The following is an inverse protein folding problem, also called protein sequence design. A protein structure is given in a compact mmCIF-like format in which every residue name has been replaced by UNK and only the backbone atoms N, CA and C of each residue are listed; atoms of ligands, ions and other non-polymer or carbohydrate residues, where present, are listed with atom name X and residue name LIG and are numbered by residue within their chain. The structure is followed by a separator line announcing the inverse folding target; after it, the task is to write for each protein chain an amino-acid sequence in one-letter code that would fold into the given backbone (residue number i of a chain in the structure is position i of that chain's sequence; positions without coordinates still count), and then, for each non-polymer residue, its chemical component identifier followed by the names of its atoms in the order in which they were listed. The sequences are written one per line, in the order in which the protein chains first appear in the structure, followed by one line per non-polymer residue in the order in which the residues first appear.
data_IF_672395733521
#
_entry.id   IF_672395733521
#
_cell.length_a   1.000
_cell.length_b   1.000
_cell.length_c   1.000
_cell.angle_alpha   90.00
_cell.angle_beta   90.00
_cell.angle_gamma   90.00
#
_symmetry.space_group_name_H-M   'P 1'
#
loop_
_entity.id
_entity.type
_entity.pdbx_description
1 polymer ?
#
# COMPACT_ATOMS: atom_id res chain seq x y z
N UNK A 1 -13.30 -0.44 -20.47
CA UNK A 1 -11.52 -0.21 -20.24
C UNK A 1 -11.38 -0.22 -19.01
N UNK A 2 -11.94 0.12 -18.07
CA UNK A 2 -11.39 -0.08 -16.37
C UNK A 2 -11.91 -1.46 -16.37
N UNK A 3 -13.05 -2.09 -16.13
CA UNK A 3 -13.32 -3.47 -16.03
C UNK A 3 -12.30 -4.56 -16.90
N UNK A 4 -12.15 -4.61 -17.73
CA UNK A 4 -10.87 -5.24 -18.46
C UNK A 4 -9.46 -4.76 -18.06
N UNK A 5 -8.87 -4.02 -17.71
CA UNK A 5 -7.80 -3.79 -17.16
C UNK A 5 -7.42 -4.34 -16.23
N UNK A 6 -8.71 -3.68 -14.70
CA UNK A 6 -8.63 -4.30 -13.06
C UNK A 6 -8.83 -6.03 -13.53
N UNK A 7 -9.58 -6.99 -14.32
CA UNK A 7 -9.25 -8.20 -14.78
C UNK A 7 -7.86 -8.44 -14.97
N UNK A 8 -7.14 -7.69 -15.94
CA UNK A 8 -5.69 -7.81 -16.37
C UNK A 8 -4.79 -8.04 -15.20
N UNK A 9 -4.92 -7.14 -14.18
CA UNK A 9 -4.13 -6.95 -12.96
C UNK A 9 -4.70 -8.25 -12.44
N UNK A 10 -5.64 -8.93 -12.66
CA UNK A 10 -6.18 -9.81 -11.78
C UNK A 10 -6.89 -9.43 -10.73
N UNK A 11 -7.67 -8.76 -10.54
CA UNK A 11 -8.37 -8.19 -9.69
C UNK A 11 -9.75 -8.73 -9.69
N UNK A 12 -10.63 -9.32 -8.93
CA UNK A 12 -11.70 -10.34 -8.96
C UNK A 12 -12.47 -9.09 -7.63
N UNK A 13 -12.24 -8.86 -7.01
CA UNK A 13 -13.15 -8.22 -5.85
C UNK A 13 -12.58 -6.47 -6.02
N UNK A 14 -13.79 -5.66 -5.63
CA UNK A 14 -14.03 -4.04 -5.86
C UNK A 14 -15.38 -3.98 -4.90
N UNK A 15 -14.42 -2.81 -4.00
CA UNK A 15 -15.26 -1.83 -3.02
C UNK A 15 -15.91 -0.62 -3.25
N UNK A 16 -17.07 -0.65 -3.56
CA UNK A 16 -17.81 0.90 -3.78
C UNK A 16 -18.93 1.40 -3.96
N UNK A 17 -18.93 2.49 -3.85
CA UNK A 17 -20.38 3.33 -4.00
C UNK A 17 -20.73 4.02 -5.27
N UNK A 18 -22.11 3.33 -6.13
CA UNK A 18 -22.26 4.37 -7.22
C UNK A 18 -22.56 5.89 -7.38
N UNK A 19 -22.37 6.12 -8.05
CA UNK A 19 -23.16 7.59 -8.66
C UNK A 19 -22.71 8.46 -9.79
N UNK A 20 -23.07 9.77 -9.71
CA UNK A 20 -23.77 10.15 -11.19
C UNK A 20 -22.83 10.09 -12.42
N UNK A 21 -20.97 10.68 -11.71
CA UNK A 21 -20.02 10.83 -12.39
C UNK A 21 -19.25 9.82 -12.81
N UNK A 22 -19.54 8.58 -11.62
CA UNK A 22 -19.05 6.80 -12.10
C UNK A 22 -19.78 6.10 -12.84
N UNK A 23 -20.97 6.92 -13.09
CA UNK A 23 -21.96 5.83 -13.41
C UNK A 23 -21.81 5.49 -14.84
N UNK A 24 -21.08 6.09 -16.03
CA UNK A 24 -20.82 4.74 -17.27
C UNK A 24 -19.91 3.63 -16.85
N UNK A 25 -19.11 3.84 -16.06
CA UNK A 25 -18.24 2.50 -15.24
C UNK A 25 -19.01 1.72 -14.99
N UNK A 26 -19.96 2.06 -14.13
CA UNK A 26 -20.92 1.22 -13.04
C UNK A 26 -21.81 0.30 -14.31
N UNK A 27 -22.38 1.10 -15.40
CA UNK A 27 -23.15 0.47 -16.29
C UNK A 27 -22.72 -0.78 -17.00
N UNK A 28 -20.79 -0.76 -17.40
CA UNK A 28 -20.14 -1.37 -17.60
C UNK A 28 -19.80 -2.43 -16.91
N UNK A 29 -19.85 -2.91 -15.82
CA UNK A 29 -19.65 -4.41 -15.08
C UNK A 29 -20.68 -5.15 -15.10
N UNK A 30 -21.85 -5.14 -15.62
CA UNK A 30 -22.91 -6.04 -15.49
C UNK A 30 -22.47 -7.45 -16.45
N UNK A 31 -21.72 -7.32 -17.41
CA UNK A 31 -20.90 -8.34 -17.65
C UNK A 31 -20.03 -9.09 -17.23
N UNK A 32 -19.15 -8.61 -16.78
CA UNK A 32 -17.96 -8.86 -16.12
C UNK A 32 -18.72 -9.64 -14.60
N UNK A 33 -19.49 -9.30 -13.91
CA UNK A 33 -20.10 -10.02 -12.75
C UNK A 33 -20.85 -10.95 -13.43
N UNK A 34 -21.64 -11.04 -14.60
CA UNK A 34 -22.14 -12.14 -15.08
C UNK A 34 -21.28 -13.48 -15.64
N UNK A 35 -20.00 -13.16 -15.79
CA UNK A 35 -18.98 -14.00 -15.84
C UNK A 35 -18.18 -14.82 -14.70
N UNK A 36 -18.85 -13.85 -14.24
CA UNK A 36 -18.26 -14.22 -12.29
C UNK A 36 -16.27 -13.65 -12.01
N UNK A 37 -15.85 -12.69 -13.59
CA UNK A 37 -14.81 -11.71 -13.14
C UNK A 37 -14.33 -10.76 -12.14
N UNK A 38 -15.54 -10.45 -11.63
CA UNK A 38 -15.09 -9.24 -10.77
C UNK A 38 -16.79 -9.62 -9.83
N UNK A 39 -16.38 -9.52 -8.63
CA UNK A 39 -17.63 -9.19 -7.48
C UNK A 39 -17.73 -7.88 -6.88
N UNK A 40 -18.27 -7.31 -7.21
CA UNK A 40 -18.48 -5.59 -6.60
C UNK A 40 -19.59 -6.29 -5.06
N UNK A 41 -18.90 -5.56 -4.22
CA UNK A 41 -18.99 -5.26 -2.85
C UNK A 41 -19.79 -3.79 -2.53
N UNK A 42 -20.50 -3.54 -2.90
CA UNK A 42 -22.06 -2.59 -2.76
C UNK A 42 -21.52 -2.01 -1.02
N UNK A 43 -20.88 -0.91 -0.39
CA UNK A 43 -20.97 -0.77 0.23
C UNK A 43 -22.34 0.58 0.91
N UNK A 44 -21.76 0.85 2.46
CA UNK A 44 -22.94 1.94 2.99
C UNK A 44 -22.00 3.22 2.85
N UNK A 45 -20.88 3.36 2.55
CA UNK A 45 -20.37 4.45 2.95
C UNK A 45 -18.79 4.53 1.90
N UNK A 46 -18.26 5.48 1.50
CA UNK A 46 -17.04 5.20 0.76
C UNK A 46 -16.11 4.87 1.76
N UNK A 47 -15.82 5.67 2.64
CA UNK A 47 -15.08 5.08 3.68
C UNK A 47 -14.53 3.42 4.31
N UNK A 48 -15.66 3.03 4.36
CA UNK A 48 -15.66 1.81 4.74
C UNK A 48 -15.23 1.01 3.19
N UNK A 49 -15.59 1.66 1.98
CA UNK A 49 -14.93 1.02 0.17
C UNK A 49 -13.16 0.73 0.70
N UNK A 50 -12.88 2.35 1.39
CA UNK A 50 -11.10 2.23 1.33
C UNK A 50 -10.35 1.64 2.28
N UNK A 51 -11.24 1.31 3.60
CA UNK A 51 -10.87 0.32 4.46
C UNK A 51 -11.38 -1.17 4.17
N UNK A 52 -12.35 -1.49 3.16
CA UNK A 52 -12.41 -2.78 2.97
C UNK A 52 -11.41 -2.87 2.17
N UNK A 53 -10.62 -2.39 0.89
CA UNK A 53 -9.87 -2.96 0.32
C UNK A 53 -8.82 -2.06 0.69
N UNK A 54 -8.24 -1.79 1.89
CA UNK A 54 -7.02 -1.90 2.95
C UNK A 54 -6.95 -3.43 3.79
N UNK A 55 -8.19 -3.78 4.22
CA UNK A 55 -8.02 -5.01 4.87
C UNK A 55 -7.84 -6.13 3.75
N UNK A 56 -8.60 -6.14 2.54
CA UNK A 56 -8.65 -7.36 1.30
C UNK A 56 -7.03 -7.16 1.15
N UNK A 57 -5.96 -6.11 1.10
CA UNK A 57 -5.14 -5.93 0.50
C UNK A 57 -3.82 -6.60 1.55
N UNK A 58 -4.31 -6.23 2.60
CA UNK A 58 -3.09 -7.06 4.30
C UNK A 58 -3.38 -8.15 3.89
N UNK A 59 -4.71 -8.67 3.91
CA UNK A 59 -4.98 -10.30 4.46
C UNK A 59 -4.89 -11.07 3.28
N UNK A 60 -4.80 -10.21 1.67
CA UNK A 60 -4.57 -11.50 0.61
C UNK A 60 -3.14 -11.36 0.09
N UNK A 61 -2.33 -10.21 0.31
CA UNK A 61 -0.93 -9.50 -0.46
C UNK A 61 -1.45 -9.25 -1.85
N UNK A 62 -2.67 -8.93 -2.24
CA UNK A 62 -3.18 -8.30 -3.90
C UNK A 62 -3.42 -6.82 -3.47
N UNK A 63 -3.67 -5.63 -4.14
CA UNK A 63 -4.09 -4.61 -4.71
C UNK A 63 -5.30 -4.89 -4.47
N UNK A 64 -5.57 -3.78 -3.47
CA UNK A 64 -7.38 -3.50 -2.97
C UNK A 64 -7.53 -2.47 -3.76
N UNK A 65 -9.13 -2.87 -4.44
CA UNK A 65 -9.62 -1.53 -5.33
C UNK A 65 -10.60 -1.01 -4.57
N UNK A 66 -11.10 -0.08 -4.40
CA UNK A 66 -11.91 1.04 -4.01
C UNK A 66 -12.41 2.01 -5.52
N UNK A 67 -13.93 1.96 -5.17
CA UNK A 67 -14.54 2.91 -6.39
C UNK A 67 -15.27 3.82 -5.92
N UNK A 68 -15.66 5.02 -6.30
CA UNK A 68 -16.55 6.86 -5.77
C UNK A 68 -16.59 7.28 -7.00
N UNK A 69 -17.95 8.16 -6.64
CA UNK A 69 -18.08 8.74 -7.81
C UNK A 69 -17.57 10.49 -7.06
N UNK A 70 -17.30 11.18 -8.08
CA UNK A 70 -16.87 12.83 -7.90
C UNK A 70 -17.43 13.35 -6.60
N UNK A 71 -16.82 14.38 -6.29
CA UNK A 71 -16.88 15.40 -4.86
C UNK A 71 -17.47 14.50 -3.62
N UNK A 72 -18.23 14.49 -3.31
CA UNK A 72 -18.10 13.60 -1.50
C UNK A 72 -18.00 12.63 -1.68
N UNK A 73 -18.06 11.78 -2.81
CA UNK A 73 -17.57 9.70 -3.01
C UNK A 73 -16.33 9.93 -3.05
N UNK A 74 -15.44 10.55 -3.56
CA UNK A 74 -14.24 10.64 -3.37
C UNK A 74 -13.58 11.09 -2.55
N UNK A 75 -14.01 12.37 -1.38
CA UNK A 75 -13.42 12.80 -0.23
C UNK A 75 -14.05 12.02 0.87
N UNK A 76 -14.54 11.16 0.66
CA UNK A 76 -15.35 9.94 1.87
C UNK A 76 -13.85 9.05 1.56
N UNK A 77 -13.10 8.97 0.78
CA UNK A 77 -12.00 8.20 0.99
C UNK A 77 -10.80 8.40 1.26
N UNK A 78 -10.93 9.82 1.28
CA UNK A 78 -9.69 10.55 1.86
C UNK A 78 -9.28 9.69 3.14
N UNK A 79 -10.07 9.38 4.13
CA UNK A 79 -9.36 8.60 5.28
C UNK A 79 -8.41 7.44 5.33
N UNK A 80 -9.62 6.37 4.47
CA UNK A 80 -8.80 5.78 4.05
C UNK A 80 -7.48 5.64 3.38
N UNK A 81 -7.42 6.15 2.49
CA UNK A 81 -6.18 6.62 1.89
C UNK A 81 -5.22 7.02 2.76
N UNK A 82 -5.63 7.64 3.56
CA UNK A 82 -4.68 8.00 4.46
C UNK A 82 -4.07 7.08 5.49
N UNK A 83 -5.11 6.04 5.65
CA UNK A 83 -4.81 4.78 6.68
C UNK A 83 -3.31 3.56 6.21
N UNK A 84 -3.75 3.93 4.52
CA UNK A 84 -3.32 2.68 3.10
C UNK A 84 -2.41 3.43 3.10
N UNK A 85 -1.83 4.89 3.16
CA UNK A 85 -0.49 5.42 2.90
C UNK A 85 0.30 5.16 4.15
N UNK A 86 -0.22 5.46 4.99
CA UNK A 86 0.65 5.12 6.77
C UNK A 86 1.28 4.06 6.36
N UNK A 87 0.18 2.79 6.71
CA UNK A 87 0.93 1.53 6.50
C UNK A 87 1.57 0.87 5.94
N UNK A 88 1.66 2.10 4.33
CA UNK A 88 2.12 1.06 3.20
C UNK A 88 1.59 -0.56 2.60
N UNK A 89 0.42 -0.16 2.20
CA UNK A 89 -0.98 -0.81 1.75
C UNK A 89 -1.08 -0.65 0.53
N UNK A 90 -0.93 -1.48 -0.59
CA UNK A 90 -1.49 -1.42 -2.01
C UNK A 90 -2.69 -0.95 -2.11
N UNK A 91 -3.40 -0.14 -2.63
CA UNK A 91 -4.46 0.11 -2.78
C UNK A 91 -4.37 0.91 -4.74
N UNK A 92 -5.75 0.69 -4.96
CA UNK A 92 -5.95 1.81 -6.47
C UNK A 92 -7.53 2.21 -5.91
N UNK A 93 -7.33 3.33 -6.19
CA UNK A 93 -8.54 4.13 -5.65
C UNK A 93 -9.46 4.57 -7.22
N UNK A 94 -10.26 4.26 -7.76
CA UNK A 94 -10.93 4.77 -8.77
C UNK A 94 -11.94 6.00 -8.43
N UNK A 95 -12.11 7.32 -9.10
CA UNK A 95 -12.94 8.04 -8.69
C UNK A 95 -13.72 8.59 -9.99
N UNK A 96 -14.85 8.80 -10.16
CA UNK A 96 -15.49 9.36 -11.34
C UNK A 96 -15.22 10.81 -11.06
N UNK A 97 -14.81 11.39 -12.15
CA UNK A 97 -14.63 13.15 -12.12
C UNK A 97 -15.88 13.61 -13.06
N UNK A 98 -16.29 15.58 -12.87
CA UNK A 98 -16.98 15.82 -13.84
C UNK A 98 -16.17 15.87 -15.48
N UNK A 99 -17.51 15.82 -16.50
CA UNK A 99 -16.77 16.29 -17.71
C UNK A 99 -15.45 17.17 -17.69
N UNK A 100 -14.46 16.62 -18.66
CA UNK A 100 -13.12 17.74 -18.95
C UNK A 100 -13.59 18.76 -19.31
N UNK A 101 -14.70 19.28 -19.62
CA UNK A 101 -15.01 20.78 -20.05
C UNK A 101 -15.97 21.57 -18.75
N UNK A 102 -15.93 20.86 -17.86
CA UNK A 102 -16.92 21.37 -16.53
C UNK A 102 -15.48 21.83 -15.49
N UNK A 103 -14.20 21.05 -15.41
CA UNK A 103 -13.10 21.33 -14.35
C UNK A 103 -12.56 22.65 -14.57
N UNK A 104 -12.26 23.17 -13.38
CA UNK A 104 -12.47 24.35 -12.73
C UNK A 104 -13.51 25.03 -12.65
N UNK A 105 -14.40 24.91 -12.63
CA UNK A 105 -15.78 25.32 -12.69
C UNK A 105 -16.97 26.08 -11.54
N UNK A 106 -16.57 25.26 -10.33
CA UNK A 106 -17.90 25.07 -9.47
C UNK A 106 -18.64 24.21 -9.97
N UNK A 107 -18.64 23.17 -10.79
CA UNK A 107 -19.53 22.18 -11.27
C UNK A 107 -20.07 21.31 -10.25
N UNK A 108 -21.32 20.90 -10.65
CA UNK A 108 -22.35 19.68 -9.51
C UNK A 108 -21.44 18.59 -9.48
N UNK A 109 -21.17 18.33 -7.59
CA UNK A 109 -20.04 17.68 -7.26
C UNK A 109 -18.68 17.79 -7.42
N UNK A 110 -17.96 18.76 -8.01
CA UNK A 110 -16.73 19.00 -8.67
C UNK A 110 -15.65 19.26 -6.80
N UNK A 111 -15.03 18.45 -7.04
CA UNK A 111 -13.80 18.50 -6.48
C UNK A 111 -12.10 18.37 -6.38
N UNK A 112 -11.44 19.12 -6.26
CA UNK A 112 -10.17 18.94 -6.48
C UNK A 112 -9.34 18.04 -5.54
N UNK A 113 -9.98 16.31 -6.37
CA UNK A 113 -9.71 15.28 -5.54
C UNK A 113 -8.37 15.10 -5.51
N UNK A 114 -7.59 15.44 -6.39
CA UNK A 114 -6.03 15.30 -6.82
C UNK A 114 -5.75 16.07 -5.67
N UNK A 115 -5.79 17.14 -5.53
CA UNK A 115 -5.35 18.18 -4.46
C UNK A 115 -5.50 18.00 -3.40
N UNK A 116 -6.89 17.42 -2.85
CA UNK A 116 -7.01 16.97 -1.50
C UNK A 116 -6.50 15.77 -1.47
N UNK A 117 -5.98 14.76 -1.91
CA UNK A 117 -5.62 13.51 -1.83
C UNK A 117 -4.15 13.06 -2.09
N UNK A 118 -3.72 14.38 -2.52
CA UNK A 118 -1.97 14.32 -2.93
C UNK A 118 -0.81 13.97 -1.63
N UNK A 119 -1.30 14.62 -0.94
CA UNK A 119 -0.47 14.08 0.61
C UNK A 119 -0.65 13.01 1.20
N UNK A 120 -1.74 12.24 0.72
CA UNK A 120 -1.87 10.63 1.61
C UNK A 120 -2.42 9.52 0.51
N UNK A 121 -1.63 9.72 -0.74
CA UNK A 121 -1.24 8.73 -1.87
C UNK A 121 -0.24 8.70 -2.39
N UNK A 122 0.30 7.61 -2.39
CA UNK A 122 1.63 7.68 -3.35
C UNK A 122 1.65 8.08 -4.37
N UNK A 123 0.56 8.41 -5.26
CA UNK A 123 0.99 9.28 -6.75
C UNK A 123 -0.79 9.18 -6.79
N UNK A 124 -1.12 10.11 -7.64
CA UNK A 124 -2.35 10.35 -8.54
C UNK A 124 -2.66 11.01 -9.76
N UNK A 125 -3.52 10.67 -10.09
CA UNK A 125 -3.38 11.02 -11.93
C UNK A 125 -5.37 11.39 -12.06
N UNK A 126 -5.41 12.19 -12.80
CA UNK A 126 -6.28 12.96 -14.00
C UNK A 126 -6.38 12.80 -14.80
N UNK A 127 -7.30 11.39 -15.51
CA UNK A 127 -7.61 11.20 -16.66
C UNK A 127 -8.29 12.05 -17.57
N UNK A 128 -8.00 12.68 -18.66
CA UNK A 128 -8.48 13.75 -19.48
C UNK A 128 -9.26 13.36 -20.70
N UNK A 129 -8.07 12.49 -20.97
CA UNK A 129 -8.07 11.86 -22.55
C UNK A 129 -8.39 10.05 -22.04
N UNK A 130 -9.20 9.73 -22.89
CA UNK A 130 -9.82 7.98 -23.32
C UNK A 130 -8.12 7.01 -23.85
N UNK A 131 -7.54 7.32 -24.43
CA UNK A 131 -6.54 7.14 -24.96
C UNK A 131 -5.52 6.71 -23.74
N UNK A 132 -5.21 7.60 -23.04
CA UNK A 132 -4.04 7.69 -21.61
C UNK A 132 -4.39 6.69 -20.82
N UNK A 133 -5.93 6.48 -20.85
CA UNK A 133 -6.79 5.27 -19.53
C UNK A 133 -5.98 4.00 -19.00
N UNK A 134 -5.90 3.24 -20.42
CA UNK A 134 -5.20 2.17 -20.11
C UNK A 134 -3.69 1.97 -19.93
N UNK A 135 -3.16 2.90 -19.87
CA UNK A 135 -1.49 2.91 -19.19
C UNK A 135 -1.44 3.58 -18.07
N UNK A 136 -2.15 4.59 -17.71
CA UNK A 136 -2.56 5.38 -16.34
C UNK A 136 -2.68 4.12 -15.66
N UNK A 137 -3.84 3.21 -16.13
CA UNK A 137 -4.52 1.89 -14.65
C UNK A 137 -3.41 1.43 -15.10
N UNK A 138 -2.29 0.75 -15.79
CA UNK A 138 -1.55 0.13 -15.47
C UNK A 138 -0.54 0.32 -14.60
N UNK A 139 0.42 1.64 -14.86
CA UNK A 139 0.58 2.54 -14.02
C UNK A 139 -0.15 2.64 -12.23
N UNK A 140 -0.86 3.04 -12.25
CA UNK A 140 -1.39 2.60 -10.88
C UNK A 140 -1.24 1.75 -10.44
N UNK A 141 -1.63 0.43 -10.86
CA UNK A 141 -1.32 -0.60 -10.17
C UNK A 141 0.50 -0.84 -10.06
N UNK A 142 1.47 -0.40 -10.87
CA UNK A 142 2.45 -0.94 -10.44
C UNK A 142 3.19 0.03 -9.61
N UNK A 143 2.91 1.19 -9.47
CA UNK A 143 3.04 2.30 -8.76
C UNK A 143 2.40 1.77 -6.85
N UNK A 144 1.03 1.55 -7.03
CA UNK A 144 0.72 0.72 -5.76
C UNK A 144 1.34 -0.30 -5.26
N UNK A 145 2.21 -1.34 -6.19
CA UNK A 145 2.74 -1.99 -5.94
C UNK A 145 3.99 -2.57 -5.41
N UNK A 146 4.49 -1.59 -6.08
CA UNK A 146 6.45 -1.85 -6.32
C UNK A 146 6.94 -0.91 -5.11
N UNK A 147 8.28 -1.21 -4.80
CA UNK A 147 8.79 -0.97 -3.98
C UNK A 147 8.25 -0.82 -2.70
N UNK A 148 8.31 0.16 -1.91
CA UNK A 148 7.63 0.77 -0.83
C UNK A 148 5.81 0.51 -1.27
N UNK A 149 4.86 -0.35 -0.90
CA UNK A 149 3.74 -0.15 -1.34
C UNK A 149 3.12 0.84 -1.06
N UNK A 150 1.74 0.93 -1.27
CA UNK A 150 0.72 2.48 -1.21
C UNK A 150 -0.27 2.78 -2.21
N UNK A 151 -1.39 3.47 -1.49
CA UNK A 151 -2.29 4.17 -2.39
C UNK A 151 -2.28 4.63 -3.64
N UNK A 152 -2.84 4.66 -4.87
CA UNK A 152 -2.69 5.23 -6.10
C UNK A 152 -3.85 5.67 -6.38
N UNK A 153 -4.89 6.86 -6.28
CA UNK A 153 -5.68 6.98 -7.06
C UNK A 153 -5.85 7.69 -8.58
N UNK A 154 -6.76 7.19 -9.48
CA UNK A 154 -7.00 7.67 -10.77
C UNK A 154 -7.96 8.34 -10.88
N UNK A 155 -8.65 9.52 -10.95
CA UNK A 155 -9.81 10.01 -11.20
C UNK A 155 -9.55 10.50 -12.81
N UNK A 156 -11.19 9.46 -13.40
CA UNK A 156 -11.69 9.64 -14.14
C UNK A 156 -12.62 10.54 -14.92
N UNK A 157 -12.70 11.61 -15.53
CA UNK A 157 -13.35 12.28 -16.35
C UNK A 157 -14.58 11.70 -17.12
N UNK A 158 -16.01 11.98 -16.67
CA UNK A 158 -17.27 11.49 -17.35
C UNK A 158 -17.21 11.09 -17.98
N UNK A 159 -17.00 12.47 -19.36
CA UNK A 159 -16.78 12.26 -21.18
C UNK A 159 -15.53 10.75 -21.45
N UNK A 160 -14.29 10.90 -20.65
CA UNK A 160 -13.29 10.14 -21.06
C UNK A 160 -14.32 8.18 -20.75
N UNK A 161 -14.62 8.39 -19.98
CA UNK A 161 -15.53 6.96 -19.35
C UNK A 161 -16.55 6.71 -20.49
N UNK A 162 -17.35 7.36 -21.18
CA UNK A 162 -17.81 7.22 -22.23
C UNK A 162 -17.59 7.15 -23.56
N UNK A 163 -16.08 8.25 -23.72
CA UNK A 163 -15.79 7.70 -25.27
C UNK A 163 -15.26 6.65 -25.55
N UNK A 164 -14.97 6.20 -27.10
CA UNK A 164 -13.97 4.86 -27.61
C UNK A 164 -12.77 5.37 -27.96
N UNK A 165 -12.40 3.99 -27.36
CA UNK A 165 -10.79 4.14 -27.39
C UNK A 165 -10.20 2.46 -27.76
N UNK A 166 -8.86 2.29 -28.18
CA UNK A 166 -8.32 1.08 -28.23
C UNK A 166 -8.09 0.36 -26.94
N UNK A 167 -8.26 -0.17 -26.69
CA UNK A 167 -7.47 -0.81 -24.83
C UNK A 167 -6.59 -1.41 -25.49
N UNK A 168 -5.39 -1.16 -25.01
CA UNK A 168 -3.51 -1.69 -25.08
C UNK A 168 -3.38 -1.98 -23.61
N UNK A 169 -2.91 -3.16 -23.26
CA UNK A 169 -2.58 -3.18 -21.92
C UNK A 169 -1.31 -3.77 -22.00
N UNK A 170 -0.63 -4.48 -23.19
CA UNK A 170 1.00 -5.31 -23.56
C UNK A 170 2.07 -3.69 -23.60
N UNK A 171 1.88 -2.98 -22.85
CA UNK A 171 2.95 -1.83 -23.37
C UNK A 171 3.63 -1.68 -21.73
N UNK A 172 5.13 -1.24 -22.08
CA UNK A 172 5.92 -1.37 -20.80
C UNK A 172 5.72 -0.28 -20.45
N UNK A 173 6.04 0.53 -19.08
CA UNK A 173 6.09 1.27 -17.79
C UNK A 173 7.35 1.81 -18.04
N UNK A 174 6.94 2.96 -18.62
CA UNK A 174 7.99 4.17 -18.61
C UNK A 174 8.09 5.03 -17.56
N UNK A 175 8.86 4.89 -16.56
CA UNK A 175 8.24 5.96 -15.11
C UNK A 175 9.83 6.36 -14.40
N UNK A 176 10.23 7.35 -15.23
CA UNK A 176 11.81 8.04 -15.22
C UNK A 176 11.35 8.70 -13.76
N UNK A 177 12.08 8.45 -13.16
CA UNK A 177 12.64 8.40 -11.88
C UNK A 177 11.86 7.71 -10.20
N UNK A 178 11.09 6.33 -11.10
CA UNK A 178 10.63 5.23 -9.86
C UNK A 178 11.68 4.39 -10.30
N UNK A 179 12.22 4.16 -8.98
CA UNK A 179 13.24 3.08 -8.52
C UNK A 179 12.79 2.30 -7.59
N UNK A 180 11.65 1.48 -7.59
CA UNK A 180 11.36 0.48 -6.51
C UNK A 180 12.38 -0.12 -5.81
N UNK A 181 13.28 -0.70 -6.36
CA UNK A 181 14.01 -1.60 -6.00
C UNK A 181 15.55 -1.10 -6.38
N UNK A 182 16.57 -0.36 -5.26
CA UNK A 182 17.71 0.15 -5.66
C UNK A 182 18.37 -0.84 -5.38
N UNK A 183 19.67 -0.63 -6.40
CA UNK A 183 20.80 -1.47 -6.61
C UNK A 183 21.53 -1.52 -4.73
N UNK A 184 21.51 -2.93 -4.31
CA UNK A 184 22.40 -3.37 -3.14
C UNK A 184 23.83 -4.08 -3.28
N UNK A 185 24.13 -2.99 -2.65
CA UNK A 185 25.56 -3.29 -2.92
C UNK A 185 26.20 -4.21 -1.46
N UNK A 186 27.09 -5.52 -2.65
CA UNK A 186 27.36 -6.71 -1.87
C UNK A 186 28.43 -6.42 -0.58
N UNK A 187 29.00 -5.38 -0.65
CA UNK A 187 30.04 -5.05 0.17
C UNK A 187 29.50 -4.22 1.43
N UNK A 188 28.14 -3.94 1.36
CA UNK A 188 27.50 -3.57 2.64
C UNK A 188 26.80 -4.50 3.39
N UNK A 189 26.42 -5.65 2.89
CA UNK A 189 26.10 -6.75 2.92
C UNK A 189 26.74 -7.40 4.26
N UNK A 190 27.69 -7.79 3.48
CA UNK A 190 29.29 -8.37 3.84
C UNK A 190 29.20 -7.69 5.58
N UNK A 191 29.58 -6.26 5.34
CA UNK A 191 30.32 -5.40 6.40
C UNK A 191 28.72 -5.53 7.39
N UNK A 192 27.75 -5.53 7.43
CA UNK A 192 26.31 -5.66 8.09
C UNK A 192 26.16 -7.21 8.91
N UNK A 193 26.94 -8.34 8.01
CA UNK A 193 27.35 -9.40 8.34
C UNK A 193 28.44 -9.60 9.59
N UNK A 194 29.56 -8.89 8.93
CA UNK A 194 30.51 -9.11 10.24
C UNK A 194 30.46 -8.21 11.36
N UNK A 195 29.29 -6.88 10.98
CA UNK A 195 29.15 -6.48 12.64
C UNK A 195 28.12 -7.34 13.52
N UNK A 196 27.26 -8.16 12.91
CA UNK A 196 26.48 -9.24 13.78
C UNK A 196 27.73 -10.21 14.28
N UNK A 197 27.93 -10.61 13.55
CA UNK A 197 29.28 -11.76 13.73
C UNK A 197 30.24 -11.29 15.27
N UNK A 198 29.91 -10.21 15.26
CA UNK A 198 30.96 -9.32 16.32
C UNK A 198 30.09 -9.08 17.20
N UNK A 199 29.17 -9.32 17.17
CA UNK A 199 28.21 -8.44 18.42
C UNK A 199 27.66 -9.55 19.34
N UNK A 200 27.96 -8.95 20.80
CA UNK A 200 28.08 -9.60 22.08
C UNK A 200 26.06 -10.18 22.16
N UNK A 201 25.26 -8.94 21.56
CA UNK A 201 24.29 -9.04 21.86
C UNK A 201 23.23 -8.48 21.29
N UNK A 202 23.46 -9.19 19.82
CA UNK A 202 22.57 -9.15 18.81
C UNK A 202 21.02 -8.41 18.55
N UNK A 203 20.20 -7.82 18.10
CA UNK A 203 18.57 -7.99 18.55
C UNK A 203 17.95 -7.49 16.98
N UNK A 204 17.62 -8.57 16.68
CA UNK A 204 16.41 -7.92 15.01
C UNK A 204 15.13 -7.30 15.81
N UNK A 205 14.94 -6.19 15.24
CA UNK A 205 13.95 -5.68 14.99
C UNK A 205 13.05 -5.72 13.89
N UNK A 206 11.90 -6.48 13.57
CA UNK A 206 11.23 -6.81 12.66
C UNK A 206 9.82 -5.74 12.71
N UNK A 207 9.78 -5.01 11.20
CA UNK A 207 8.81 -4.48 11.19
C UNK A 207 7.89 -5.34 9.56
N UNK A 208 6.94 -4.72 9.51
CA UNK A 208 5.53 -4.66 8.54
C UNK A 208 6.41 -4.80 6.96
N UNK A 209 7.22 -4.63 6.56
CA UNK A 209 8.17 -4.75 5.43
C UNK A 209 8.82 -5.83 4.99
N UNK A 210 8.92 -7.03 6.27
CA UNK A 210 9.06 -7.90 6.22
C UNK A 210 8.18 -8.91 5.44
N UNK A 211 7.05 -8.87 6.04
CA UNK A 211 5.77 -9.35 5.81
C UNK A 211 5.16 -8.81 3.97
N UNK A 212 5.62 -7.39 3.87
CA UNK A 212 5.27 -7.17 2.56
C UNK A 212 6.79 -7.76 1.19
N UNK A 213 7.32 -7.82 1.69
CA UNK A 213 8.51 -8.57 0.53
C UNK A 213 8.22 -10.21 0.77
N UNK A 214 7.38 -10.40 1.69
CA UNK A 214 7.36 -12.07 1.71
C UNK A 214 8.10 -12.57 2.54
N UNK A 215 9.23 -12.10 3.20
CA UNK A 215 10.24 -12.63 3.33
C UNK A 215 10.62 -13.44 5.26
N UNK A 216 9.33 -13.90 5.49
CA UNK A 216 9.11 -14.15 7.06
C UNK A 216 10.30 -15.64 7.11
N UNK A 217 9.84 -16.27 6.23
CA UNK A 217 10.51 -17.72 5.93
C UNK A 217 12.51 -17.86 6.25
N UNK A 218 12.77 -16.47 5.28
CA UNK A 218 14.49 -16.17 5.24
C UNK A 218 14.76 -15.34 6.79
N UNK A 219 13.90 -14.57 7.16
CA UNK A 219 13.85 -14.07 8.64
C UNK A 219 14.27 -15.48 9.53
N UNK A 220 13.31 -15.82 9.12
CA UNK A 220 13.69 -17.36 10.38
C UNK A 220 14.62 -18.05 10.05
N UNK A 221 15.25 -18.15 8.87
CA UNK A 221 16.32 -19.33 8.73
C UNK A 221 17.63 -17.80 9.35
N UNK A 222 17.30 -16.78 9.23
CA UNK A 222 18.55 -16.08 9.84
C UNK A 222 18.61 -16.16 11.24
N UNK A 223 17.04 -15.86 12.11
CA UNK A 223 17.05 -15.79 13.01
C UNK A 223 17.72 -17.69 13.85
N UNK A 224 17.18 -18.55 13.55
CA UNK A 224 17.69 -19.55 14.05
C UNK A 224 18.87 -19.96 13.62
N UNK A 225 19.78 -20.02 12.26
CA UNK A 225 21.31 -19.52 12.21
C UNK A 225 22.12 -19.12 13.10
N UNK A 226 22.00 -17.83 13.65
CA UNK A 226 22.70 -16.76 14.01
C UNK A 226 22.04 -16.49 15.63
N UNK A 227 21.07 -17.80 16.22
CA UNK A 227 20.42 -17.47 17.56
C UNK A 227 19.95 -16.33 17.74
N UNK A 228 19.56 -15.31 16.98
CA UNK A 228 19.50 -13.94 17.81
C UNK A 228 17.97 -13.41 17.79
N UNK A 229 17.73 -12.82 19.28
CA UNK A 229 16.16 -12.59 19.55
C UNK A 229 15.83 -11.79 18.76
N UNK A 230 14.40 -11.65 17.98
CA UNK A 230 12.82 -10.76 17.68
C UNK A 230 11.99 -9.94 18.30
N UNK A 231 12.28 -8.69 18.09
CA UNK A 231 11.32 -7.78 18.48
C UNK A 231 10.90 -7.35 17.32
N UNK A 232 9.45 -7.51 17.78
CA UNK A 232 8.18 -6.69 16.46
C UNK A 232 7.60 -5.90 16.08
N UNK A 233 7.50 -4.67 15.76
CA UNK A 233 6.92 -3.80 15.56
C UNK A 233 5.22 -4.54 15.69
N UNK A 234 4.31 -3.52 15.88
CA UNK A 234 3.10 -3.52 15.73
C UNK A 234 2.05 -4.31 14.29
N UNK A 235 2.97 -3.98 13.52
CA UNK A 235 2.93 -3.83 12.06
C UNK A 235 3.47 -4.89 11.65
N UNK A 236 4.41 -5.68 12.31
CA UNK A 236 5.59 -6.66 11.92
C UNK A 236 5.17 -7.94 12.73
N UNK A 237 3.89 -7.73 13.59
CA UNK A 237 3.54 -9.24 14.19
C UNK A 237 3.03 -10.17 13.30
N UNK A 238 3.58 -11.46 13.98
CA UNK A 238 3.34 -12.17 12.96
C UNK A 238 4.41 -12.89 11.63
N UNK A 239 5.23 -11.52 11.80
CA UNK A 239 6.78 -11.94 10.86
C UNK A 239 7.40 -13.40 11.41
N UNK A 240 7.46 -13.82 12.51
CA UNK A 240 8.12 -15.55 13.41
C UNK A 240 6.80 -15.79 14.10
N UNK A 241 6.71 -17.09 14.19
CA UNK A 241 6.12 -17.23 15.01
C UNK A 241 6.07 -16.87 16.66
N UNK A 242 5.30 -16.13 17.44
CA UNK A 242 4.87 -15.44 18.73
C UNK A 242 5.31 -16.71 19.45
N UNK A 243 5.35 -18.15 19.26
CA UNK A 243 5.58 -19.41 20.49
C UNK A 243 7.20 -19.80 20.16
N UNK A 244 7.67 -18.99 18.71
CA UNK A 244 9.04 -19.78 18.52
C UNK A 244 10.43 -18.90 20.04
N UNK A 245 10.94 -19.68 20.78
CA UNK A 245 11.57 -19.63 21.71
C UNK A 245 12.46 -17.83 21.72
N UNK A 246 12.72 -17.36 20.25
CA UNK A 246 13.46 -16.43 19.99
C UNK A 246 12.32 -15.19 19.94
N UNK A 247 11.18 -15.18 19.59
CA UNK A 247 10.52 -14.57 19.88
C UNK A 247 10.17 -13.87 21.34
N UNK A 248 10.58 -12.12 21.38
CA UNK A 248 10.64 -11.49 22.35
C UNK A 248 9.07 -11.04 22.29
N UNK A 249 8.15 -10.72 21.34
CA UNK A 249 6.78 -10.23 21.11
C UNK A 249 7.18 -8.86 20.34
N UNK A 250 5.99 -7.82 21.17
CA UNK A 250 6.24 -6.22 20.04
C UNK A 250 6.67 -5.65 21.12
N UNK A 251 7.24 -4.98 20.65
CA UNK A 251 8.05 -3.76 21.79
C UNK A 251 7.47 -2.20 21.30
N UNK A 252 7.83 -1.70 22.23
CA UNK A 252 7.56 -0.13 22.00
C UNK A 252 6.60 0.39 23.31
N UNK A 253 5.66 1.82 22.84
CA UNK A 253 5.21 2.00 23.77
C UNK A 253 4.22 1.50 24.78
N UNK A 254 3.39 0.47 24.22
CA UNK A 254 2.42 -1.14 24.68
C UNK A 254 3.18 -2.40 24.68
N UNK A 255 4.61 -2.30 24.18
CA UNK A 255 5.54 -3.60 23.93
C UNK A 255 5.40 -4.10 25.27
N UNK A 256 5.82 -5.65 25.27
CA UNK A 256 6.81 -6.32 26.41
C UNK A 256 7.85 -5.53 26.61
N UNK A 257 7.86 -5.56 28.43
CA UNK A 257 8.59 -4.83 29.01
C UNK A 257 10.08 -5.73 29.23
N UNK A 258 10.11 -6.57 28.61
CA UNK A 258 11.15 -7.53 27.86
C UNK A 258 11.80 -7.19 26.69
N UNK A 259 10.84 -7.05 25.68
CA UNK A 259 12.01 -6.60 24.72
C UNK A 259 11.90 -5.16 24.18
N UNK A 260 11.58 -3.74 24.98
CA UNK A 260 11.84 -2.84 24.94
C UNK A 260 13.27 -3.03 26.14
N UNK A 261 13.48 -3.44 27.17
CA UNK A 261 14.74 -3.74 27.69
C UNK A 261 16.26 -4.44 26.88
N UNK A 262 15.35 -5.66 25.86
CA UNK A 262 16.56 -5.87 24.72
C UNK A 262 16.97 -4.82 23.85
N UNK A 263 15.82 -4.13 23.50
CA UNK A 263 16.48 -3.20 22.51
C UNK A 263 17.10 -2.41 22.89
N UNK A 264 16.98 -1.74 24.57
CA UNK A 264 17.80 -0.73 25.29
C UNK A 264 19.22 -1.30 25.27
N UNK A 265 19.52 -2.65 25.52
CA UNK A 265 20.73 -3.50 25.88
C UNK A 265 21.25 -4.03 24.84
N UNK A 266 20.82 -4.12 23.40
CA UNK A 266 21.38 -4.36 22.53
C UNK A 266 22.53 -3.88 22.56
N UNK A 267 24.04 -4.47 21.74
CA UNK A 267 25.30 -3.86 20.99
C UNK A 267 24.55 -3.76 19.63
N UNK A 268 23.88 -4.11 19.18
CA UNK A 268 23.75 -3.87 17.73
C UNK A 268 22.04 -4.50 17.38
N UNK A 269 21.47 -3.41 16.46
CA UNK A 269 20.25 -3.26 16.37
C UNK A 269 19.85 -3.77 14.56
N UNK A 270 19.48 -4.41 14.46
CA UNK A 270 19.41 -5.57 12.83
C UNK A 270 17.67 -4.60 13.07
N UNK A 271 17.62 -3.71 11.87
CA UNK A 271 15.76 -2.87 11.81
C UNK A 271 15.92 -3.52 10.18
N UNK A 272 14.94 -4.22 10.32
CA UNK A 272 14.44 -4.79 9.27
C UNK A 272 12.87 -4.81 8.97
N UNK A 273 12.93 -3.56 7.75
CA UNK A 273 11.77 -3.53 7.00
C UNK A 273 10.77 -3.09 7.95
N UNK A 274 11.28 -1.73 8.70
CA UNK A 274 10.86 -1.14 9.74
C UNK A 274 10.72 0.50 9.28
N UNK A 275 10.01 1.68 10.19
CA UNK A 275 10.46 2.83 9.91
C UNK A 275 10.35 3.12 11.51
N UNK A 276 11.50 3.80 12.13
CA UNK A 276 11.91 4.40 13.09
C UNK A 276 10.63 5.53 13.81
N UNK A 277 9.32 4.83 14.12
CA UNK A 277 8.24 5.61 14.40
C UNK A 277 8.65 6.14 15.95
N UNK A 278 7.80 7.02 16.70
CA UNK A 278 7.74 7.46 17.86
C UNK A 278 7.10 6.11 18.86
N UNK A 279 6.33 5.62 18.60
CA UNK A 279 5.60 4.25 19.31
C UNK A 279 6.58 3.45 19.52
N UNK A 280 7.29 3.04 18.60
CA UNK A 280 8.64 2.04 18.83
C UNK A 280 9.46 2.94 20.32
N UNK A 281 10.17 4.20 19.35
CA UNK A 281 11.33 4.59 19.85
C UNK A 281 10.83 5.20 20.76
N UNK A 282 9.96 5.96 21.77
CA UNK A 282 9.85 6.82 22.21
C UNK A 282 10.88 7.97 21.87
N UNK A 283 11.93 8.21 23.25
CA UNK A 283 12.72 9.47 23.25
C UNK A 283 14.05 8.90 22.31
N UNK A 284 13.85 9.33 21.20
CA UNK A 284 15.16 8.74 20.22
C UNK A 284 16.22 8.86 20.98
N UNK A 285 16.75 10.51 21.65
CA UNK A 285 17.88 10.72 22.12
C UNK A 285 18.44 9.72 22.64
N UNK A 286 17.24 8.72 23.78
CA UNK A 286 17.37 7.64 24.30
C UNK A 286 17.08 6.08 23.92
N UNK A 287 17.21 6.07 22.24
CA UNK A 287 16.34 4.82 21.88
C UNK A 287 18.08 4.12 21.40
N UNK A 288 18.18 2.82 21.86
CA UNK A 288 19.21 1.96 21.73
C UNK A 288 20.43 2.47 21.69
N UNK A 289 20.87 2.89 23.05
CA UNK A 289 22.08 3.83 23.29
C UNK A 289 23.29 2.68 22.94
N UNK A 290 23.24 1.37 23.27
CA UNK A 290 24.54 0.81 23.36
C UNK A 290 24.46 -0.14 21.99
N UNK A 291 23.93 0.03 20.88
CA UNK A 291 23.88 -0.72 19.85
C UNK A 291 24.60 0.82 18.24
#
# INVERSE_FOLDING_TARGET
MVWEALVREGVDVIFGHPGGAILPTYDALAPFEGEGKIHHVLVRHEQCAAHMADGYARSTGRVGVCIATSGPGATNLVTGLATAQMDSVPIVAITGQVPTNLLGTDAFQESDVVGVTQPVCKHNYLVTDVNDLPLILKEAFFIAREGRPGPVLVDICKDVQNAKGLFRYDMEIDLPGFVPWPEIESNSIRAAADIINHSERPLILAGHGVQLAGVSKELLELVEKAGIPVVTTLLGTGNIPESHPLSLGMGGMHGEAFANRAIQACDALIAMGMRFDDRITGRLDRFAKQA
#
